data_IF_599803010811
#
_entry.id   IF_599803010811
#
_cell.length_a   1.000
_cell.length_b   1.000
_cell.length_c   1.000
_cell.angle_alpha   90.00
_cell.angle_beta   90.00
_cell.angle_gamma   90.00
#
_symmetry.space_group_name_H-M   'P 1'
#
loop_
_entity.id
_entity.type
_entity.pdbx_description
1 polymer ?
#
# COMPACT_ATOMS: atom_id res chain seq x y z
N UNK A 1 0.12 22.26 -20.05
CA UNK A 1 -0.21 21.80 -21.69
C UNK A 1 0.74 22.09 -22.67
N UNK A 2 0.95 21.37 -23.58
CA UNK A 2 1.79 21.45 -24.62
C UNK A 2 1.67 23.12 -25.36
N UNK A 3 2.81 23.96 -25.36
CA UNK A 3 2.78 25.04 -26.61
C UNK A 3 2.51 24.92 -27.87
N UNK A 4 1.64 26.10 -28.15
CA UNK A 4 1.02 25.94 -29.97
C UNK A 4 2.84 25.65 -30.79
N UNK A 5 3.62 26.76 -30.34
CA UNK A 5 5.11 26.50 -30.94
C UNK A 5 5.66 25.20 -31.19
N UNK A 6 5.55 24.57 -29.61
CA UNK A 6 6.23 22.93 -29.78
C UNK A 6 4.92 22.38 -30.30
N UNK A 7 3.86 21.93 -30.39
CA UNK A 7 2.26 21.70 -31.17
C UNK A 7 2.95 21.66 -32.33
N UNK A 8 2.81 22.85 -33.16
CA UNK A 8 3.64 22.50 -34.45
C UNK A 8 4.79 21.96 -35.17
N UNK A 9 5.78 22.31 -34.19
CA UNK A 9 6.83 21.58 -34.58
C UNK A 9 6.68 20.05 -34.76
N UNK A 10 5.97 19.28 -33.92
CA UNK A 10 5.95 18.14 -33.79
C UNK A 10 5.11 17.83 -34.91
N UNK A 11 4.20 18.42 -35.90
CA UNK A 11 3.01 18.25 -36.44
C UNK A 11 4.01 18.39 -38.07
N UNK A 12 4.95 19.59 -37.88
CA UNK A 12 5.91 19.74 -38.93
C UNK A 12 6.73 18.16 -38.93
N UNK A 13 6.87 17.87 -38.14
CA UNK A 13 7.94 16.68 -38.19
C UNK A 13 7.25 15.16 -38.64
N UNK A 14 6.19 15.42 -38.42
CA UNK A 14 5.34 14.21 -38.55
C UNK A 14 4.85 14.38 -40.05
N UNK A 15 4.81 15.45 -40.68
CA UNK A 15 4.22 15.65 -42.72
C UNK A 15 5.45 15.70 -42.78
N UNK A 16 6.72 16.07 -42.75
CA UNK A 16 8.24 15.36 -42.85
C UNK A 16 8.21 13.90 -43.54
N UNK A 17 7.87 13.16 -42.50
CA UNK A 17 8.04 11.68 -42.66
C UNK A 17 6.64 11.34 -43.23
N UNK A 18 5.77 11.69 -43.23
CA UNK A 18 4.44 11.34 -44.22
C UNK A 18 4.95 12.07 -46.09
N UNK A 19 5.52 12.88 -45.74
CA UNK A 19 5.69 13.56 -47.38
C UNK A 19 6.15 12.25 -48.67
N UNK A 20 6.94 11.49 -48.33
CA UNK A 20 7.05 11.11 -49.96
C UNK A 20 6.06 9.70 -49.77
N UNK A 21 4.84 9.59 -48.99
CA UNK A 21 3.73 9.30 -49.04
C UNK A 21 2.57 9.88 -49.49
N UNK A 22 3.04 11.44 -49.36
CA UNK A 22 2.12 12.10 -50.61
C UNK A 22 2.53 12.72 -51.76
N UNK A 23 3.59 12.51 -51.56
CA UNK A 23 4.06 13.36 -53.47
C UNK A 23 4.15 11.79 -53.90
N UNK A 24 3.50 10.22 -54.11
CA UNK A 24 3.56 9.47 -54.38
C UNK A 24 5.26 9.02 -54.92
N UNK A 25 6.15 9.34 -54.16
CA UNK A 25 7.50 8.57 -54.49
C UNK A 25 7.63 7.51 -53.67
N UNK A 26 6.51 6.58 -53.34
CA UNK A 26 6.98 4.95 -52.92
C UNK A 26 5.31 4.64 -53.04
N UNK A 27 5.46 3.05 -53.60
CA UNK A 27 4.55 2.77 -54.15
C UNK A 27 4.07 1.88 -53.74
N UNK A 28 4.31 1.28 -52.15
CA UNK A 28 3.58 0.87 -50.98
C UNK A 28 3.84 1.01 -49.66
N UNK A 29 2.61 1.99 -49.99
CA UNK A 29 2.89 2.29 -48.22
C UNK A 29 3.37 1.30 -46.80
N UNK A 30 2.91 0.09 -46.71
CA UNK A 30 3.12 -0.41 -45.79
C UNK A 30 5.01 -0.52 -45.64
N UNK A 31 5.06 -1.14 -46.74
CA UNK A 31 6.98 -1.00 -46.53
C UNK A 31 7.52 -0.24 -46.49
N UNK A 32 7.00 1.17 -46.72
CA UNK A 32 7.82 2.51 -46.53
C UNK A 32 7.66 2.98 -44.97
N UNK A 33 6.10 2.60 -44.12
CA UNK A 33 5.90 2.67 -43.04
C UNK A 33 6.67 1.68 -41.95
N UNK A 34 7.16 0.52 -42.72
CA UNK A 34 8.03 -0.25 -41.92
C UNK A 34 9.50 -0.20 -41.67
N UNK A 35 10.23 0.68 -43.06
CA UNK A 35 11.38 1.12 -43.08
C UNK A 35 11.51 2.50 -42.57
N UNK A 36 10.40 3.27 -42.19
CA UNK A 36 10.92 4.69 -41.08
C UNK A 36 10.62 4.20 -39.48
N UNK A 37 9.73 2.55 -39.09
CA UNK A 37 9.78 2.71 -38.25
C UNK A 37 11.04 1.55 -37.86
N UNK A 38 11.84 1.25 -38.16
CA UNK A 38 12.77 0.72 -38.34
C UNK A 38 14.28 1.43 -37.74
N UNK A 39 14.02 2.42 -37.66
CA UNK A 39 14.87 3.60 -37.40
C UNK A 39 14.38 4.71 -36.26
N UNK A 40 14.93 4.56 -35.83
CA UNK A 40 14.78 5.97 -34.54
C UNK A 40 14.79 7.33 -34.82
N UNK A 41 13.49 8.12 -34.72
CA UNK A 41 13.16 9.36 -35.21
C UNK A 41 13.45 10.15 -33.53
N UNK A 42 14.05 11.09 -33.74
CA UNK A 42 14.36 12.46 -33.67
C UNK A 42 13.17 13.28 -33.66
N UNK A 43 11.94 13.33 -32.39
CA UNK A 43 10.82 14.15 -32.85
C UNK A 43 11.00 15.20 -30.88
N UNK A 44 10.23 16.51 -32.24
CA UNK A 44 10.74 17.76 -31.06
C UNK A 44 9.32 17.34 -29.97
N UNK A 45 10.29 18.08 -28.71
CA UNK A 45 10.32 17.90 -27.57
C UNK A 45 9.90 16.59 -26.98
N UNK A 46 9.71 15.73 -27.38
CA UNK A 46 9.96 14.18 -27.49
C UNK A 46 11.23 13.37 -27.14
N UNK A 47 12.19 13.91 -28.27
CA UNK A 47 12.98 13.41 -28.61
C UNK A 47 13.67 11.80 -29.17
N UNK A 48 14.17 11.13 -29.17
CA UNK A 48 14.29 10.25 -29.51
C UNK A 48 12.92 8.93 -29.05
N UNK A 49 12.77 8.79 -30.54
CA UNK A 49 11.36 7.88 -30.07
C UNK A 49 11.18 6.95 -31.20
N UNK A 50 10.76 5.56 -30.88
CA UNK A 50 10.53 4.58 -32.14
C UNK A 50 8.65 4.89 -32.10
N UNK A 51 8.74 4.55 -33.37
CA UNK A 51 7.03 4.25 -33.99
C UNK A 51 6.63 2.72 -34.38
N UNK A 52 5.75 2.57 -34.05
CA UNK A 52 5.21 1.60 -35.22
C UNK A 52 4.74 1.86 -36.52
N UNK A 53 4.93 0.88 -37.44
CA UNK A 53 4.29 1.54 -38.68
C UNK A 53 2.74 1.52 -38.08
N UNK A 54 2.01 1.46 -38.04
CA UNK A 54 0.82 1.54 -37.63
C UNK A 54 0.33 2.94 -37.44
N UNK A 55 1.40 3.27 -36.62
CA UNK A 55 1.07 4.69 -36.30
C UNK A 55 1.27 5.78 -37.16
N UNK A 56 2.64 5.73 -38.06
CA UNK A 56 2.87 6.15 -39.49
C UNK A 56 1.76 6.18 -40.24
N UNK A 57 1.18 5.22 -40.69
CA UNK A 57 -0.14 5.11 -41.21
C UNK A 57 -0.83 5.53 -40.99
N UNK A 58 -1.11 5.78 -39.75
CA UNK A 58 -2.24 7.08 -38.64
C UNK A 58 -2.05 7.83 -39.22
N UNK A 59 -0.67 8.83 -39.48
CA UNK A 59 -0.97 10.17 -39.62
C UNK A 59 -0.79 10.77 -40.99
N UNK A 60 -0.50 9.35 -42.07
CA UNK A 60 -1.06 9.80 -43.34
C UNK A 60 -2.57 9.84 -43.55
N UNK A 61 -3.10 9.33 -42.90
CA UNK A 61 -4.60 8.50 -42.77
C UNK A 61 -5.04 9.84 -42.52
N UNK A 62 -4.57 10.82 -40.96
CA UNK A 62 -5.24 11.57 -40.40
C UNK A 62 -4.73 12.90 -41.25
N UNK A 63 -3.64 13.24 -41.98
CA UNK A 63 -3.43 14.03 -42.82
C UNK A 63 -4.20 14.10 -44.06
N UNK A 64 -4.94 13.19 -44.68
CA UNK A 64 -5.49 12.84 -45.90
C UNK A 64 -6.98 13.75 -45.67
N UNK A 65 -7.26 12.97 -44.00
CA UNK A 65 -8.84 13.84 -43.74
C UNK A 65 -8.97 15.11 -43.28
N UNK A 66 -7.97 15.57 -42.41
CA UNK A 66 -8.14 16.94 -41.54
C UNK A 66 -6.79 18.13 -41.85
N UNK A 67 -6.29 17.74 -42.87
CA UNK A 67 -4.82 18.62 -42.96
C UNK A 67 -3.81 18.38 -42.26
N UNK A 68 -2.63 19.34 -42.05
CA UNK A 68 -1.23 19.51 -41.15
C UNK A 68 -2.21 19.74 -39.53
N UNK A 69 -3.24 20.01 -39.30
CA UNK A 69 -3.99 20.72 -37.83
C UNK A 69 -4.10 19.33 -37.61
N UNK A 70 -4.37 18.25 -38.11
CA UNK A 70 -4.59 16.52 -37.82
C UNK A 70 -3.62 16.22 -37.09
N UNK A 71 -2.40 16.75 -37.12
CA UNK A 71 -0.91 16.16 -36.73
C UNK A 71 -0.76 16.06 -35.70
N UNK A 72 -1.29 17.78 -35.16
CA UNK A 72 -1.20 18.60 -33.84
C UNK A 72 -1.32 17.17 -33.01
N UNK A 73 -0.55 17.23 -31.90
CA UNK A 73 -0.64 16.27 -30.63
C UNK A 73 -2.41 17.19 -30.16
N UNK A 74 -3.17 16.31 -30.20
CA UNK A 74 -4.76 17.13 -29.26
C UNK A 74 -4.36 16.43 -27.92
N UNK A 75 -5.09 17.39 -26.95
CA UNK A 75 -5.43 17.34 -25.78
C UNK A 75 -6.24 15.61 -25.16
N UNK A 76 -5.79 15.39 -24.42
CA UNK A 76 -7.09 14.01 -23.80
C UNK A 76 -8.22 14.54 -24.03
N UNK A 77 -9.12 14.11 -24.48
CA UNK A 77 -10.62 14.20 -24.68
C UNK A 77 -11.39 14.02 -23.16
N UNK A 78 -10.74 13.14 -22.59
CA UNK A 78 -11.52 12.73 -21.35
C UNK A 78 -10.63 13.54 -20.34
N UNK A 79 -9.75 14.18 -20.46
CA UNK A 79 -9.58 15.81 -19.78
C UNK A 79 -10.42 16.36 -18.52
N UNK A 80 -11.02 15.43 -17.41
CA UNK A 80 -11.30 16.80 -16.28
C UNK A 80 -13.22 16.61 -16.77
N UNK A 81 -13.69 15.65 -17.57
CA UNK A 81 -15.11 15.13 -17.60
C UNK A 81 -15.43 13.69 -17.77
N UNK A 82 -15.69 13.45 -16.57
CA UNK A 82 -16.31 12.03 -16.80
C UNK A 82 -17.62 12.14 -17.97
N UNK A 83 -17.44 11.09 -18.52
CA UNK A 83 -18.60 10.93 -19.75
C UNK A 83 -20.05 10.45 -19.41
N UNK A 84 -19.56 9.82 -18.01
CA UNK A 84 -20.74 9.59 -17.00
C UNK A 84 -21.52 10.22 -15.96
N UNK A 85 -20.50 11.47 -15.35
CA UNK A 85 -21.04 12.60 -14.00
C UNK A 85 -21.84 13.43 -15.11
N UNK A 86 -22.91 13.59 -14.88
CA UNK A 86 -23.29 14.76 -15.69
C UNK A 86 -23.17 16.28 -14.68
N UNK A 87 -23.26 16.94 -15.24
CA UNK A 87 -23.33 18.55 -14.26
C UNK A 87 -25.03 18.53 -13.18
N UNK A 88 -25.72 17.97 -13.36
CA UNK A 88 -27.19 17.30 -12.73
C UNK A 88 -26.49 16.54 -11.78
N UNK A 89 -26.07 15.56 -11.80
CA UNK A 89 -25.92 14.35 -10.92
C UNK A 89 -24.80 14.64 -10.00
N UNK A 90 -23.79 15.62 -10.64
CA UNK A 90 -22.30 16.49 -10.03
C UNK A 90 -23.31 17.19 -8.90
N UNK A 91 -24.41 18.26 -8.84
CA UNK A 91 -25.03 19.30 -7.94
C UNK A 91 -25.49 17.96 -7.11
N UNK A 92 -26.46 17.25 -7.18
CA UNK A 92 -27.35 16.68 -6.49
C UNK A 92 -26.55 15.80 -5.72
N UNK A 93 -25.32 15.75 -6.02
CA UNK A 93 -23.80 14.43 -4.94
C UNK A 93 -23.84 15.76 -3.91
N UNK A 94 -23.50 17.04 -4.62
CA UNK A 94 -22.69 18.12 -3.79
C UNK A 94 -24.36 18.54 -2.35
N UNK A 95 -25.20 18.14 -3.11
CA UNK A 95 -26.33 18.98 -2.06
C UNK A 95 -26.44 17.39 -0.79
N UNK A 96 -26.46 16.43 -1.59
CA UNK A 96 -26.70 15.36 -0.38
C UNK A 96 -25.30 15.06 0.44
N UNK A 97 -24.00 15.51 -0.01
CA UNK A 97 -23.50 15.73 0.83
C UNK A 97 -23.07 16.68 1.50
N UNK A 98 -23.69 17.68 1.39
CA UNK A 98 -23.52 18.93 2.80
C UNK A 98 -25.31 18.58 3.15
N UNK A 99 -25.51 17.58 3.18
CA UNK A 99 -27.07 17.31 3.85
C UNK A 99 -26.56 16.15 4.59
N UNK A 100 -25.90 15.49 4.54
CA UNK A 100 -25.52 14.44 5.17
C UNK A 100 -23.66 14.21 5.78
N UNK A 101 -23.03 15.02 5.97
CA UNK A 101 -21.35 15.11 6.06
C UNK A 101 -21.01 14.03 6.76
N UNK A 102 -21.84 13.28 7.63
CA UNK A 102 -21.38 11.87 8.25
C UNK A 102 -21.44 10.63 7.49
N UNK A 103 -22.22 10.40 6.40
CA UNK A 103 -22.54 9.58 5.92
C UNK A 103 -21.60 8.90 5.11
N UNK A 104 -21.24 7.58 4.63
CA UNK A 104 -20.29 7.22 4.05
C UNK A 104 -20.71 7.23 2.46
N UNK A 105 -19.45 7.14 1.45
CA UNK A 105 -20.01 7.55 -0.10
C UNK A 105 -21.12 6.83 -0.42
N UNK A 106 -20.68 5.00 0.21
CA UNK A 106 -21.52 4.46 -0.51
C UNK A 106 -23.45 4.88 -0.37
N UNK A 107 -23.44 5.12 1.07
CA UNK A 107 -25.25 5.54 1.51
C UNK A 107 -25.65 6.80 0.98
N UNK A 108 -24.95 7.46 0.46
CA UNK A 108 -24.88 8.49 -0.69
C UNK A 108 -25.37 8.29 -2.02
N UNK A 109 -24.30 7.24 -2.55
CA UNK A 109 -24.84 6.57 -3.68
C UNK A 109 -26.09 5.62 -4.19
N UNK A 110 -26.17 4.93 -2.98
CA UNK A 110 -27.42 4.53 -2.49
C UNK A 110 -28.76 5.13 -2.78
N UNK A 111 -28.99 6.33 -1.86
CA UNK A 111 -29.56 7.26 -2.11
C UNK A 111 -29.86 8.12 -3.62
N UNK A 112 -29.03 8.68 -4.12
CA UNK A 112 -28.88 8.99 -5.50
C UNK A 112 -29.69 7.54 -6.40
N UNK A 113 -28.97 6.56 -6.43
CA UNK A 113 -29.99 5.57 -7.14
C UNK A 113 -31.64 5.19 -6.97
N UNK A 114 -31.61 5.04 -5.53
CA UNK A 114 -32.73 5.41 -5.15
C UNK A 114 -33.91 6.38 -5.59
N UNK A 115 -33.32 7.88 -5.67
CA UNK A 115 -34.06 9.09 -6.18
C UNK A 115 -33.53 9.40 -7.95
N UNK A 116 -33.48 8.33 -8.47
CA UNK A 116 -33.38 7.76 -9.75
C UNK A 116 -32.36 8.41 -10.78
N UNK A 117 -31.55 9.05 -10.16
CA UNK A 117 -30.11 9.77 -10.88
C UNK A 117 -29.36 9.19 -11.75
N UNK A 118 -29.45 8.04 -11.59
CA UNK A 118 -28.67 7.35 -12.58
C UNK A 118 -28.97 5.64 -12.20
N UNK A 119 -29.41 4.42 -13.19
CA UNK A 119 -29.02 3.33 -12.97
C UNK A 119 -27.39 2.94 -12.57
N UNK A 120 -27.59 1.37 -11.65
CA UNK A 120 -26.44 1.13 -10.61
C UNK A 120 -25.27 0.70 -12.05
N UNK A 121 -25.79 0.43 -13.11
CA UNK A 121 -25.35 -0.21 -14.51
C UNK A 121 -24.38 1.30 -15.22
N UNK A 122 -25.19 2.27 -14.96
CA UNK A 122 -24.54 3.23 -15.43
C UNK A 122 -23.09 3.78 -14.94
N UNK A 123 -23.29 3.94 -13.12
CA UNK A 123 -22.29 4.22 -12.67
C UNK A 123 -22.11 3.35 -11.41
N UNK A 124 -20.65 2.88 -11.30
CA UNK A 124 -20.34 2.41 -10.15
C UNK A 124 -20.37 2.81 -9.08
N UNK A 125 -20.57 2.72 -7.78
CA UNK A 125 -19.83 3.44 -6.85
C UNK A 125 -18.54 3.52 -6.65
N UNK A 126 -17.83 2.50 -6.94
CA UNK A 126 -16.46 2.84 -7.13
C UNK A 126 -15.64 2.48 -8.52
N UNK A 127 -15.06 4.24 -8.65
CA UNK A 127 -13.93 3.33 -9.85
C UNK A 127 -13.15 2.77 -9.65
N UNK A 128 -12.11 1.96 -10.81
CA UNK A 128 -10.75 1.57 -10.10
C UNK A 128 -9.69 3.02 -10.32
N UNK A 129 -10.14 3.88 -9.72
CA UNK A 129 -9.32 5.05 -10.46
C UNK A 129 -8.06 5.11 -9.85
N UNK A 130 -7.56 4.52 -8.93
CA UNK A 130 -6.18 4.00 -8.13
C UNK A 130 -5.59 2.76 -9.14
N UNK A 131 -6.10 2.63 -10.31
CA UNK A 131 -5.16 1.35 -11.25
C UNK A 131 -4.69 2.60 -11.94
N UNK A 132 -5.74 3.24 -12.58
CA UNK A 132 -4.46 4.35 -13.74
C UNK A 132 -2.94 4.89 -13.44
N UNK A 133 -2.58 5.58 -12.29
CA UNK A 133 -1.11 5.46 -11.54
C UNK A 133 -0.38 4.44 -11.79
N UNK A 134 -1.21 3.02 -11.17
CA UNK A 134 -0.11 2.43 -10.74
C UNK A 134 -0.13 1.59 -12.38
N UNK A 135 -1.00 1.43 -13.12
CA UNK A 135 -0.43 1.31 -14.48
C UNK A 135 0.16 1.96 -15.47
N UNK A 136 0.36 2.94 -15.03
CA UNK A 136 1.23 4.09 -16.03
C UNK A 136 2.66 3.59 -15.10
N UNK A 137 2.99 3.47 -14.02
CA UNK A 137 4.03 3.45 -13.21
C UNK A 137 4.55 1.84 -13.98
N UNK A 138 3.59 0.98 -14.15
CA UNK A 138 4.17 -0.15 -14.46
C UNK A 138 4.80 0.17 -15.60
N UNK A 139 3.92 0.49 -16.70
CA UNK A 139 4.36 0.87 -17.90
C UNK A 139 6.03 1.60 -17.85
N UNK A 140 6.13 2.57 -17.19
CA UNK A 140 7.26 2.42 -16.78
C UNK A 140 8.38 1.92 -16.20
N UNK A 141 8.17 0.83 -15.21
CA UNK A 141 9.13 0.11 -15.16
C UNK A 141 9.45 -0.98 -16.03
N UNK A 142 8.28 -1.36 -16.89
CA UNK A 142 8.89 -2.06 -18.48
C UNK A 142 9.48 -1.54 -19.11
N UNK A 143 9.02 -0.21 -19.55
CA UNK A 143 9.69 0.02 -20.72
C UNK A 143 11.70 0.97 -20.28
N UNK A 144 11.73 1.04 -18.80
CA UNK A 144 12.74 1.49 -18.44
C UNK A 144 13.56 1.01 -17.48
N UNK A 145 12.61 0.26 -16.45
CA UNK A 145 13.71 -0.58 -15.97
C UNK A 145 14.22 -1.81 -16.07
N UNK A 146 13.01 -2.27 -16.34
CA UNK A 146 13.01 -4.60 -17.05
C UNK A 146 13.96 -4.40 -18.28
N UNK A 147 13.88 -3.42 -19.44
CA UNK A 147 14.59 -3.49 -20.19
C UNK A 147 15.90 -3.05 -20.41
N UNK A 148 16.36 -2.70 -19.59
CA UNK A 148 17.88 -2.32 -18.89
C UNK A 148 18.81 -3.45 -18.34
N UNK A 149 17.46 -4.65 -17.99
CA UNK A 149 17.67 -5.44 -17.10
C UNK A 149 18.69 -6.94 -17.49
N UNK A 150 19.53 -7.02 -17.54
CA UNK A 150 20.21 -8.36 -18.10
C UNK A 150 19.62 -9.36 -16.97
N UNK A 151 19.14 -10.60 -17.43
CA UNK A 151 19.00 -11.38 -16.59
C UNK A 151 20.02 -12.29 -16.14
N UNK A 152 20.87 -12.29 -16.95
CA UNK A 152 22.25 -13.46 -16.30
C UNK A 152 22.81 -13.00 -15.15
N UNK A 153 23.21 -11.50 -15.25
CA UNK A 153 23.59 -10.93 -13.88
C UNK A 153 22.73 -10.77 -12.64
N UNK A 154 21.74 -11.21 -12.22
CA UNK A 154 20.38 -11.11 -11.48
C UNK A 154 20.87 -12.24 -10.47
N UNK A 155 21.91 -12.26 -9.39
CA UNK A 155 21.75 -13.29 -8.87
C UNK A 155 20.89 -13.53 -7.91
N UNK A 156 20.48 -12.90 -7.32
CA UNK A 156 18.50 -13.38 -6.49
C UNK A 156 18.65 -12.04 -6.11
N UNK A 157 16.87 -12.14 -5.24
CA UNK A 157 15.79 -11.12 -5.16
C UNK A 157 16.28 -10.19 -4.52
N UNK A 158 16.91 -10.10 -3.76
CA UNK A 158 18.05 -8.74 -2.94
C UNK A 158 18.51 -7.87 -3.90
N UNK A 159 19.37 -8.58 -4.58
CA UNK A 159 20.30 -7.61 -5.76
C UNK A 159 19.02 -7.31 -6.89
N UNK A 160 17.75 -8.05 -7.27
CA UNK A 160 16.96 -7.66 -7.94
C UNK A 160 16.07 -5.98 -6.86
N UNK A 161 15.87 -6.55 -5.77
CA UNK A 161 15.54 -5.26 -5.31
C UNK A 161 16.45 -4.34 -4.80
N UNK A 162 18.09 -4.33 -4.89
CA UNK A 162 18.42 -3.26 -4.93
C UNK A 162 18.76 -2.37 -6.38
N UNK A 163 18.88 -3.04 -7.07
CA UNK A 163 19.11 -2.63 -8.45
C UNK A 163 17.44 -1.60 -9.03
N UNK A 164 16.84 -2.26 -8.69
CA UNK A 164 15.24 -1.59 -8.52
C UNK A 164 15.03 -0.43 -7.93
N UNK A 165 15.60 -0.34 -6.75
CA UNK A 165 15.57 0.69 -5.81
C UNK A 165 16.35 1.91 -6.32
N UNK A 166 17.37 1.28 -6.78
CA UNK A 166 18.67 2.50 -7.44
C UNK A 166 17.78 3.02 -8.74
N UNK A 167 17.22 2.21 -9.67
CA UNK A 167 16.45 2.65 -10.75
C UNK A 167 15.21 3.86 -10.39
N UNK A 168 14.44 3.01 -9.03
CA UNK A 168 13.29 3.95 -8.33
C UNK A 168 13.93 5.23 -8.22
N UNK A 169 15.48 5.57 -7.43
CA UNK A 169 15.29 7.06 -6.91
C UNK A 169 16.29 7.61 -8.10
N UNK A 170 17.10 6.98 -8.41
CA UNK A 170 18.12 7.91 -9.52
C UNK A 170 16.96 8.29 -10.95
N UNK A 171 16.22 7.26 -11.36
CA UNK A 171 15.54 7.61 -12.79
C UNK A 171 14.08 7.99 -12.62
N UNK A 172 12.79 6.87 -12.19
CA UNK A 172 11.66 7.09 -11.84
C UNK A 172 11.15 8.70 -11.12
N UNK A 173 11.86 8.54 -10.00
CA UNK A 173 11.65 9.89 -8.96
C UNK A 173 12.08 10.67 -9.31
N UNK A 174 12.99 11.26 -10.10
CA UNK A 174 13.90 12.54 -10.38
C UNK A 174 13.09 12.66 -11.48
N UNK A 175 13.02 12.07 -12.37
CA UNK A 175 12.31 12.17 -13.90
C UNK A 175 10.99 12.96 -13.78
N UNK A 176 10.71 14.51 -15.02
CA UNK A 176 9.57 14.96 -14.91
C UNK A 176 8.78 14.19 -15.67
N UNK A 177 7.12 13.96 -14.90
CA UNK A 177 6.29 12.98 -15.94
C UNK A 177 5.58 14.04 -16.54
N UNK A 178 5.21 13.56 -17.43
CA UNK A 178 4.31 14.25 -18.91
C UNK A 178 2.98 14.75 -18.35
N UNK A 179 2.33 14.46 -17.36
CA UNK A 179 0.90 15.08 -17.14
C UNK A 179 1.19 15.41 -15.82
N UNK A 180 1.78 15.31 -14.77
CA UNK A 180 2.53 16.35 -13.82
C UNK A 180 2.99 17.44 -14.24
N UNK A 181 3.66 17.75 -14.89
CA UNK A 181 4.66 18.85 -15.55
C UNK A 181 6.22 18.55 -14.42
N UNK A 182 6.18 18.00 -13.62
CA UNK A 182 6.96 17.78 -12.46
C UNK A 182 7.47 16.79 -12.35
N UNK A 183 8.60 16.29 -11.30
CA UNK A 183 8.78 14.51 -10.66
C UNK A 183 7.75 14.42 -9.98
N UNK A 184 7.65 12.62 -9.44
CA UNK A 184 6.62 12.71 -8.62
C UNK A 184 7.51 12.78 -7.59
N UNK A 185 9.14 12.68 -6.92
CA UNK A 185 9.36 13.28 -5.99
C UNK A 185 8.99 14.56 -5.43
N UNK A 186 9.44 15.43 -6.35
CA UNK A 186 8.54 17.31 -6.64
C UNK A 186 7.41 16.61 -5.90
N UNK A 187 6.54 16.55 -6.96
CA UNK A 187 4.85 16.06 -6.39
C UNK A 187 4.75 16.09 -4.85
N UNK A 188 5.35 14.81 -4.44
CA UNK A 188 5.02 14.00 -3.16
C UNK A 188 5.46 15.37 -2.00
N UNK A 189 7.17 15.88 -2.27
CA UNK A 189 7.60 17.37 -1.39
C UNK A 189 6.34 17.67 -1.11
N UNK A 190 6.00 18.35 -2.42
CA UNK A 190 5.01 19.49 -2.10
C UNK A 190 4.00 19.08 -1.64
N UNK A 191 3.62 18.21 -1.20
CA UNK A 191 2.11 17.59 -0.50
C UNK A 191 2.87 16.85 0.81
N UNK A 192 4.00 16.80 1.51
CA UNK A 192 4.54 16.49 2.33
C UNK A 192 4.02 17.08 4.09
N UNK A 193 3.54 17.95 3.62
CA UNK A 193 3.02 18.59 5.09
C UNK A 193 1.22 17.95 5.21
N UNK A 194 0.83 17.84 4.15
CA UNK A 194 -0.76 17.27 4.16
C UNK A 194 -0.29 15.34 4.11
N UNK A 195 0.80 15.07 4.60
CA UNK A 195 0.98 13.60 4.93
C UNK A 195 0.38 13.49 6.51
N UNK A 196 -0.50 13.10 7.01
CA UNK A 196 -1.09 12.26 8.20
C UNK A 196 0.01 11.06 8.90
N UNK A 197 1.09 10.58 9.81
CA UNK A 197 1.45 9.65 10.01
C UNK A 197 0.23 9.81 11.44
N UNK A 198 0.48 8.25 11.83
CA UNK A 198 -0.60 7.90 12.68
C UNK A 198 0.24 8.45 14.37
N UNK A 199 -0.44 8.81 15.26
CA UNK A 199 -0.36 9.58 16.71
C UNK A 199 0.81 8.37 17.38
N UNK A 200 0.64 7.43 17.34
CA UNK A 200 1.22 6.16 17.64
C UNK A 200 1.90 5.25 17.20
N UNK A 201 3.31 5.06 16.39
CA UNK A 201 3.52 4.43 15.50
C UNK A 201 3.74 2.95 15.87
N UNK A 202 3.96 2.86 17.42
CA UNK A 202 4.04 1.29 18.18
C UNK A 202 2.47 0.44 17.82
N UNK A 203 1.28 1.31 18.57
CA UNK A 203 0.01 0.63 17.89
C UNK A 203 -0.25 0.49 16.76
N UNK A 204 0.02 1.32 15.83
CA UNK A 204 -0.01 0.80 14.35
C UNK A 204 0.70 -0.09 14.00
N UNK A 205 1.90 -0.29 14.34
CA UNK A 205 3.02 -1.44 14.21
C UNK A 205 2.36 -2.66 14.38
N UNK A 206 1.57 -2.90 15.43
CA UNK A 206 0.97 -3.85 16.09
C UNK A 206 0.44 -4.24 15.58
N UNK A 207 -0.64 -3.71 14.49
CA UNK A 207 -1.50 -3.87 13.24
C UNK A 207 -1.31 -4.54 12.47
N UNK A 208 -0.06 -4.68 12.16
CA UNK A 208 0.35 -5.31 10.77
C UNK A 208 1.29 -6.58 11.37
N UNK A 209 1.25 -7.22 12.69
CA UNK A 209 2.02 -8.49 12.85
C UNK A 209 1.64 -9.72 12.74
N UNK A 210 1.78 -10.78 12.07
CA UNK A 210 0.91 -11.95 11.65
C UNK A 210 0.26 -12.31 13.03
N UNK A 211 -0.57 -13.03 12.83
CA UNK A 211 -1.59 -13.52 14.30
C UNK A 211 -1.59 -14.89 13.36
N UNK A 212 -1.36 -15.62 14.51
CA UNK A 212 -0.97 -16.94 15.28
C UNK A 212 -1.20 -17.52 16.58
N UNK A 213 -2.62 -18.28 16.42
CA UNK A 213 -3.20 -19.08 17.54
C UNK A 213 -2.18 -20.58 18.01
N UNK A 214 -1.93 -20.36 19.44
CA UNK A 214 -0.86 -21.62 19.68
C UNK A 214 -1.30 -21.31 21.38
N UNK A 215 -1.44 -22.83 21.90
CA UNK A 215 -1.77 -23.74 23.04
C UNK A 215 -0.23 -23.47 23.69
N UNK A 216 -0.20 -22.91 24.85
CA UNK A 216 1.07 -22.91 25.60
C UNK A 216 1.11 -24.14 26.41
N UNK A 217 2.11 -24.83 26.45
CA UNK A 217 2.62 -26.00 27.23
C UNK A 217 2.20 -25.78 28.65
N UNK A 218 2.41 -27.03 29.28
CA UNK A 218 2.44 -27.64 30.32
C UNK A 218 4.01 -26.37 31.16
N UNK A 219 4.48 -26.52 30.52
CA UNK A 219 6.11 -26.31 30.67
C UNK A 219 5.93 -24.76 30.24
N UNK A 220 4.86 -23.85 30.31
CA UNK A 220 4.91 -22.67 30.22
C UNK A 220 5.47 -22.20 28.80
N UNK A 221 5.66 -23.20 27.49
CA UNK A 221 6.69 -22.99 26.43
C UNK A 221 5.36 -22.93 25.40
N UNK A 222 5.78 -22.38 23.64
CA UNK A 222 5.56 -22.64 23.06
C UNK A 222 5.56 -22.29 21.66
N UNK A 223 5.75 -22.93 20.68
CA UNK A 223 6.68 -23.10 19.04
C UNK A 223 6.22 -21.87 18.15
N UNK A 224 6.98 -22.00 17.48
CA UNK A 224 6.11 -20.90 16.21
C UNK A 224 7.85 -20.85 15.15
N UNK A 225 7.37 -21.36 14.19
CA UNK A 225 8.13 -22.04 12.93
C UNK A 225 9.50 -22.86 13.73
N UNK A 226 9.50 -23.30 14.27
CA UNK A 226 10.43 -24.43 14.94
C UNK A 226 10.79 -23.93 16.23
N UNK A 227 11.05 -22.56 16.20
CA UNK A 227 11.74 -21.94 17.16
C UNK A 227 10.70 -21.65 19.01
N UNK A 228 11.14 -22.29 19.78
CA UNK A 228 10.78 -22.50 21.41
C UNK A 228 10.86 -21.02 21.91
N UNK A 229 9.26 -20.76 22.11
CA UNK A 229 9.21 -19.48 23.26
C UNK A 229 9.00 -19.90 24.62
N UNK A 230 9.62 -19.23 25.77
CA UNK A 230 9.07 -19.65 26.77
C UNK A 230 8.19 -18.26 27.70
N UNK A 231 7.15 -18.33 28.40
CA UNK A 231 6.52 -17.37 29.15
C UNK A 231 5.94 -17.50 30.49
N UNK A 232 5.26 -16.55 30.99
CA UNK A 232 4.72 -17.21 32.23
C UNK A 232 3.63 -18.05 32.76
N UNK A 233 4.32 -18.86 34.07
CA UNK A 233 3.51 -20.28 33.98
C UNK A 233 1.97 -20.10 34.17
N UNK A 234 1.58 -18.74 34.64
CA UNK A 234 0.06 -18.44 34.34
C UNK A 234 -0.78 -18.39 33.13
N UNK A 235 -0.11 -19.10 32.29
CA UNK A 235 -0.45 -18.90 31.00
C UNK A 235 -0.44 -20.48 30.65
N UNK A 236 0.27 -21.52 31.43
CA UNK A 236 0.34 -22.49 30.91
C UNK A 236 -1.21 -23.37 31.16
N UNK A 237 -1.38 -24.09 29.62
CA UNK A 237 -2.84 -24.86 29.56
C UNK A 237 -3.29 -24.31 28.23
N UNK A 238 -3.62 -22.51 28.81
CA UNK A 238 -4.44 -21.34 27.77
C UNK A 238 -3.82 -21.53 26.13
N UNK A 239 -4.86 -21.15 25.31
CA UNK A 239 -4.66 -20.89 24.01
C UNK A 239 -4.93 -19.63 24.05
N UNK A 240 -3.94 -18.56 23.19
CA UNK A 240 -3.52 -17.29 22.98
C UNK A 240 -3.15 -17.49 21.59
N UNK A 241 -3.49 -15.79 21.31
CA UNK A 241 -2.84 -15.79 19.50
C UNK A 241 -1.37 -14.93 19.82
N UNK A 242 -0.34 -15.71 19.62
CA UNK A 242 0.81 -14.94 19.42
C UNK A 242 0.86 -13.80 17.73
N UNK A 243 1.13 -12.52 18.02
CA UNK A 243 1.66 -11.64 16.78
C UNK A 243 3.08 -11.70 16.79
N UNK A 244 3.73 -11.98 15.94
CA UNK A 244 5.09 -11.69 15.49
C UNK A 244 5.31 -11.13 14.04
N UNK A 245 5.89 -10.46 13.70
CA UNK A 245 6.95 -9.64 12.33
C UNK A 245 7.67 -11.43 11.82
N UNK A 246 6.92 -11.69 10.19
CA UNK A 246 8.30 -12.78 9.85
C UNK A 246 9.35 -12.42 9.99
N UNK A 247 9.34 -11.63 9.00
CA UNK A 247 10.76 -11.35 8.42
C UNK A 247 11.96 -11.02 10.15
N UNK A 248 11.10 -10.50 11.40
CA UNK A 248 12.12 -10.00 12.51
C UNK A 248 12.37 -11.90 12.99
N UNK A 249 11.46 -12.88 12.58
CA UNK A 249 11.33 -14.21 13.15
C UNK A 249 12.70 -14.74 12.60
N UNK A 250 12.56 -14.76 11.45
CA UNK A 250 13.93 -15.26 10.60
C UNK A 250 15.24 -14.45 10.90
N UNK A 251 15.19 -13.81 11.57
CA UNK A 251 16.74 -12.59 11.33
C UNK A 251 16.63 -13.09 13.34
N UNK A 252 16.21 -14.07 13.84
CA UNK A 252 16.13 -14.41 15.56
C UNK A 252 15.49 -13.55 16.13
N UNK A 253 14.28 -13.40 16.34
CA UNK A 253 13.35 -12.66 17.30
C UNK A 253 13.66 -13.09 18.53
N UNK A 254 13.56 -11.96 19.23
CA UNK A 254 13.88 -12.69 20.61
C UNK A 254 13.04 -12.65 21.28
N UNK A 255 11.68 -11.58 21.24
CA UNK A 255 10.43 -11.31 21.83
C UNK A 255 9.41 -11.42 21.10
N UNK A 256 8.10 -11.96 21.84
CA UNK A 256 6.89 -12.05 20.61
C UNK A 256 5.51 -12.11 21.92
N UNK A 257 5.25 -11.15 21.23
CA UNK A 257 3.77 -10.68 22.07
C UNK A 257 1.97 -11.78 22.13
N UNK A 258 1.41 -12.02 22.98
CA UNK A 258 0.81 -12.79 23.41
C UNK A 258 -0.32 -11.91 23.60
N UNK A 259 -1.66 -12.09 22.98
CA UNK A 259 -2.84 -11.83 23.16
C UNK A 259 -4.05 -12.82 23.57
N UNK A 260 -5.00 -12.44 24.06
CA UNK A 260 -6.34 -12.90 24.40
C UNK A 260 -7.51 -11.99 24.53
N UNK A 261 -8.25 -11.97 23.55
CA UNK A 261 -9.38 -11.14 22.95
C UNK A 261 -9.21 -9.72 22.72
N UNK A 262 -8.27 -10.19 21.50
CA UNK A 262 -7.43 -8.93 21.11
C UNK A 262 -6.48 -7.97 22.08
N UNK A 263 -7.04 -8.15 23.48
CA UNK A 263 -5.79 -7.48 23.92
C UNK A 263 -4.36 -8.31 24.42
N UNK A 264 -3.55 -7.05 24.65
CA UNK A 264 -2.20 -7.82 24.94
C UNK A 264 -1.78 -8.19 26.05
N UNK A 265 -1.70 -9.89 26.35
CA UNK A 265 -1.91 -10.19 27.84
C UNK A 265 0.25 -10.15 28.86
N UNK A 266 0.30 -10.26 27.79
CA UNK A 266 1.90 -10.20 28.34
C UNK A 266 2.85 -10.90 26.69
N UNK A 267 4.12 -11.04 27.47
CA UNK A 267 5.23 -11.62 25.88
C UNK A 267 5.84 -12.92 26.41
N UNK A 268 6.57 -13.54 25.16
CA UNK A 268 7.35 -14.82 25.54
C UNK A 268 8.43 -14.31 24.87
N UNK A 269 9.24 -15.28 25.52
CA UNK A 269 10.91 -14.98 25.11
C UNK A 269 11.63 -16.02 24.47
N UNK A 270 12.43 -15.95 23.48
CA UNK A 270 13.24 -17.15 23.28
C UNK A 270 13.54 -17.91 24.09
N UNK A 271 13.54 -19.23 23.62
CA UNK A 271 14.30 -20.53 24.83
C UNK A 271 15.66 -20.18 24.34
N UNK A 272 16.68 -19.89 25.29
CA UNK A 272 18.02 -19.70 25.35
C UNK A 272 18.10 -21.34 26.11
N UNK A 273 18.54 -22.52 25.16
CA UNK A 273 18.88 -24.12 25.56
C UNK A 273 19.80 -23.89 25.95
N UNK A 274 20.87 -23.03 26.28
CA UNK A 274 22.60 -22.66 26.73
C UNK A 274 22.25 -22.43 28.50
N UNK A 275 21.32 -21.81 28.44
CA UNK A 275 20.84 -21.30 29.82
C UNK A 275 20.11 -22.55 30.71
N UNK A 276 19.00 -23.19 29.90
CA UNK A 276 18.28 -23.91 30.55
C UNK A 276 19.31 -25.30 30.61
N UNK A 277 19.84 -25.76 29.91
CA UNK A 277 21.29 -26.95 30.38
C UNK A 277 21.49 -26.60 31.77
N UNK A 278 21.98 -25.57 31.96
CA UNK A 278 22.98 -25.48 33.15
C UNK A 278 22.23 -24.77 34.63
N UNK A 279 20.74 -24.72 33.86
CA UNK A 279 19.82 -24.83 35.37
C UNK A 279 19.69 -25.48 36.08
N UNK A 280 20.23 -25.51 37.61
CA UNK A 280 20.21 -26.60 38.30
C UNK A 280 18.68 -27.18 38.94
N UNK A 281 18.41 -27.82 37.93
CA UNK A 281 16.92 -28.54 38.73
C UNK A 281 17.21 -28.55 40.29
N UNK A 282 16.34 -28.14 41.00
CA UNK A 282 15.74 -28.45 42.18
C UNK A 282 14.95 -29.86 42.41
N UNK A 283 15.84 -30.17 42.51
CA UNK A 283 15.36 -31.94 42.74
C UNK A 283 14.34 -32.40 43.83
N UNK A 284 12.87 -32.90 43.15
CA UNK A 284 11.66 -33.58 43.80
C UNK A 284 11.73 -33.19 45.53
N UNK A 285 11.42 -32.19 46.43
CA UNK A 285 11.43 -32.14 47.95
C UNK A 285 11.43 -33.61 48.32
N UNK A 286 12.85 -33.97 48.87
CA UNK A 286 12.71 -35.70 49.64
C UNK A 286 11.41 -35.14 50.75
N UNK A 287 10.84 -36.53 50.68
CA UNK A 287 9.77 -36.72 52.20
C UNK A 287 10.24 -36.10 53.21
N UNK A 288 11.79 -36.10 53.87
CA UNK A 288 11.96 -35.20 54.78
C UNK A 288 11.65 -33.71 54.91
N UNK A 289 11.93 -33.11 53.89
CA UNK A 289 11.83 -31.40 53.69
C UNK A 289 10.38 -31.59 54.17
N UNK A 290 9.21 -32.25 53.90
CA UNK A 290 7.20 -32.01 54.34
C UNK A 290 7.21 -32.32 55.59
N UNK A 291 8.07 -33.02 56.42
CA UNK A 291 7.88 -32.76 57.79
C UNK A 291 8.10 -31.66 58.76
N UNK A 292 9.08 -30.77 58.07
CA UNK A 292 9.49 -30.04 58.95
C UNK A 292 8.80 -28.34 58.86
N UNK A 293 7.84 -28.29 57.80
CA UNK A 293 6.78 -27.31 57.78
C UNK A 293 5.56 -27.28 58.27
N UNK A 294 5.33 -28.21 59.40
CA UNK A 294 4.29 -28.68 59.92
C UNK A 294 4.49 -28.10 61.87
N UNK A 295 5.59 -27.47 61.87
CA UNK A 295 5.74 -27.20 63.76
C UNK A 295 6.78 -25.78 63.86
N UNK A 296 5.89 -24.81 63.58
CA UNK A 296 6.21 -23.63 64.30
C UNK A 296 5.59 -22.37 63.82
N UNK A 297 4.60 -21.89 64.34
CA UNK A 297 3.77 -20.74 64.71
C UNK A 297 3.99 -19.35 64.76
N UNK A 298 4.15 -17.98 64.28
CA UNK A 298 3.80 -16.67 64.49
C UNK A 298 4.69 -16.34 65.33
N UNK A 299 5.01 -15.30 65.35
CA UNK A 299 4.70 -13.54 65.13
C UNK A 299 6.02 -12.64 64.16
N UNK A 300 5.11 -11.67 64.01
CA UNK A 300 5.95 -9.69 63.93
C UNK A 300 5.10 -9.24 62.40
N UNK A 301 4.27 -8.00 62.95
CA UNK A 301 3.80 -6.82 62.12
C UNK A 301 4.89 -5.51 62.71
N UNK A 302 4.98 -4.49 62.62
CA UNK A 302 4.61 -3.96 61.26
C UNK A 302 5.24 -2.74 60.72
N UNK A 303 5.89 -2.38 59.45
CA UNK A 303 5.88 -0.83 59.58
C UNK A 303 5.34 -0.21 58.03
N UNK A 304 4.91 0.93 58.16
CA UNK A 304 4.08 1.64 57.62
C UNK A 304 4.00 2.33 56.23
N UNK A 305 3.67 1.99 54.83
CA UNK A 305 2.99 3.39 53.76
C UNK A 305 4.09 4.12 53.24
N UNK A 306 3.90 5.28 52.01
CA UNK A 306 2.71 5.31 51.44
C UNK A 306 2.07 4.73 50.40
N UNK A 307 0.28 5.16 50.05
CA UNK A 307 -0.39 4.83 49.02
C UNK A 307 -0.14 5.72 48.40
N UNK A 308 0.20 5.25 46.32
CA UNK A 308 0.10 6.11 46.06
C UNK A 308 -1.47 6.03 45.32
N UNK A 309 -2.53 6.81 45.55
CA UNK A 309 -3.65 7.56 44.74
C UNK A 309 -3.41 7.43 43.38
N UNK A 310 -4.20 6.32 42.64
CA UNK A 310 -4.68 6.92 41.18
C UNK A 310 -6.12 7.68 40.75
N UNK A 311 -6.47 8.22 40.18
CA UNK A 311 -8.08 8.71 40.74
C UNK A 311 -8.65 7.43 39.98
N UNK A 312 -9.80 7.24 40.12
CA UNK A 312 -10.86 6.24 39.84
C UNK A 312 -11.69 6.73 39.08
N UNK A 313 -11.08 7.14 37.60
CA UNK A 313 -12.25 8.26 36.81
C UNK A 313 -12.55 6.85 35.37
N UNK A 314 -13.02 5.69 35.85
CA UNK A 314 -13.69 4.70 35.03
C UNK A 314 -15.42 5.02 35.23
N UNK A 315 -15.70 5.39 34.10
CA UNK A 315 -16.78 5.72 33.80
C UNK A 315 -17.28 4.02 32.70
N UNK A 316 -18.38 2.92 33.76
CA UNK A 316 -18.79 1.93 32.71
C UNK A 316 -19.71 2.18 32.12
N UNK A 317 -19.41 2.08 30.79
CA UNK A 317 -21.17 2.72 29.63
C UNK A 317 -21.98 1.26 30.39
N UNK A 318 -21.89 0.25 30.79
CA UNK A 318 -22.41 -1.18 31.57
C UNK A 318 -23.77 -0.69 32.38
N UNK A 319 -23.51 0.74 33.49
CA UNK A 319 -24.33 1.39 33.96
C UNK A 319 -25.37 2.20 33.36
N UNK A 320 -25.05 2.29 31.74
CA UNK A 320 -25.77 3.67 31.78
C UNK A 320 -27.26 2.67 30.60
N UNK A 321 -27.24 1.46 30.60
CA UNK A 321 -28.34 0.80 30.20
C UNK A 321 -29.36 0.21 30.99
N UNK A 322 -29.20 0.63 32.38
CA UNK A 322 -30.32 -0.03 33.02
C UNK A 322 -31.33 1.39 33.78
N UNK A 323 -32.42 1.78 33.14
CA UNK A 323 -33.07 2.44 33.45
C UNK A 323 -33.73 3.39 31.81
N UNK A 324 -34.50 2.70 31.02
CA UNK A 324 -36.25 2.99 31.56
C UNK A 324 -37.04 2.28 31.03
N UNK A 325 -37.27 1.04 32.21
CA UNK A 325 -38.72 0.50 31.51
C UNK A 325 -39.51 0.66 33.01
N UNK A 326 -39.97 1.15 33.34
CA UNK A 326 -41.86 1.42 33.89
C UNK A 326 -42.27 2.27 33.92
N UNK A 327 -43.72 2.64 33.09
CA UNK A 327 -44.60 2.95 33.37
C UNK A 327 -44.74 4.65 32.72
#
# INVERSE_FOLDING_TARGET
MLDEVTRNAIALKKFSIISPLLNGQVEHQGEYCAQVASSVIDMPHYGLKNYSPKTISSWYSDYLRLGIDALKPKPRTDKGGSRKVTTEISDALAEKCCKYPKAPATVIYDMMVKDGFFLPADLSPFTPTSKGKIERFFRSCRLRFLSTLIADEVKDLDHLNSLFWEWLSSDYNEKSHSSLGMSPLDCFLAQAESVILPTNLSLFNEKFLVKTSRTIKHDATLSINCILYETSPVFAGRKVDVRYDPDLLERGLEEVFLYSDDKCIGTAKKVHFSDNANMKRRGRPSAAAKKIKSIDSVTNTPEATPAINLPKNTISFSAMNKKDVTS
#
